data_IF_116952146211
#
_entry.id   IF_116952146211
#
_cell.length_a   1.000
_cell.length_b   1.000
_cell.length_c   1.000
_cell.angle_alpha   90.00
_cell.angle_beta   90.00
_cell.angle_gamma   90.00
#
_symmetry.space_group_name_H-M   'P 1'
#
loop_
_entity.id
_entity.type
_entity.pdbx_description
1 polymer ?
#
# COMPACT_ATOMS: atom_id res chain seq x y z
N UNK A 1 -25.63 -6.50 6.34
CA UNK A 1 -26.14 -7.47 6.41
C UNK A 1 -25.66 -8.36 7.21
N UNK A 2 -24.58 -8.93 6.92
CA UNK A 2 -23.90 -10.06 7.64
C UNK A 2 -23.25 -9.99 9.40
N UNK A 3 -23.61 -8.61 9.44
CA UNK A 3 -23.30 -8.36 10.89
C UNK A 3 -23.62 -8.97 12.12
N UNK A 4 -23.31 -9.68 13.04
CA UNK A 4 -23.72 -10.61 14.02
C UNK A 4 -23.59 -9.63 15.34
N UNK A 5 -22.88 -8.76 15.38
CA UNK A 5 -23.14 -7.89 16.68
C UNK A 5 -21.92 -8.32 17.52
N UNK A 6 -21.01 -8.61 16.90
CA UNK A 6 -19.92 -9.84 17.76
C UNK A 6 -18.80 -8.73 18.83
N UNK A 7 -18.51 -7.80 18.41
CA UNK A 7 -17.63 -6.77 18.45
C UNK A 7 -16.18 -6.72 18.27
N UNK A 8 -15.75 -7.99 17.41
CA UNK A 8 -14.78 -8.24 17.17
C UNK A 8 -13.66 -7.02 16.46
N UNK A 9 -14.38 -6.69 15.64
CA UNK A 9 -13.93 -6.04 14.69
C UNK A 9 -13.63 -4.52 15.72
N UNK A 10 -14.60 -4.08 16.68
CA UNK A 10 -13.75 -2.90 17.44
C UNK A 10 -12.87 -3.13 18.12
N UNK A 11 -12.78 -4.13 18.92
CA UNK A 11 -11.83 -4.74 19.70
C UNK A 11 -10.26 -4.79 18.88
N UNK A 12 -10.15 -4.78 17.89
CA UNK A 12 -8.76 -4.94 16.99
C UNK A 12 -8.68 -3.52 16.39
N UNK A 13 -9.63 -2.35 16.41
CA UNK A 13 -9.67 -1.29 15.89
C UNK A 13 -8.44 -0.62 16.34
N UNK A 14 -7.45 -0.16 15.69
CA UNK A 14 -6.20 0.57 16.54
C UNK A 14 -6.56 1.94 16.54
N UNK A 15 -7.49 2.43 16.32
CA UNK A 15 -8.14 4.33 16.33
C UNK A 15 -9.39 4.08 16.48
N UNK A 16 -9.88 3.08 17.22
CA UNK A 16 -11.59 2.96 17.61
C UNK A 16 -12.50 3.63 17.44
N UNK A 17 -12.21 3.39 15.85
CA UNK A 17 -13.43 4.33 15.07
C UNK A 17 -14.83 3.38 14.37
N UNK A 18 -14.78 2.35 15.42
CA UNK A 18 -15.63 1.27 14.86
C UNK A 18 -17.07 1.57 16.31
N UNK A 19 -18.26 1.66 15.85
CA UNK A 19 -19.03 2.12 16.87
C UNK A 19 -19.83 0.96 16.63
N UNK A 20 -20.65 0.39 17.67
CA UNK A 20 -21.63 -0.65 17.75
C UNK A 20 -21.78 -2.00 19.60
N UNK A 21 -22.83 -1.79 19.61
CA UNK A 21 -23.20 -2.83 21.05
C UNK A 21 -22.96 -4.50 20.40
N UNK A 22 -23.09 -5.27 21.10
CA UNK A 22 -23.18 -6.27 21.29
C UNK A 22 -24.08 -6.71 21.21
N UNK A 23 -24.57 -7.40 19.72
CA UNK A 23 -25.60 -7.45 19.06
C UNK A 23 -26.44 -6.81 18.25
N UNK A 24 -25.45 -5.71 18.08
CA UNK A 24 -26.12 -4.55 16.87
C UNK A 24 -25.32 -4.50 16.00
N UNK A 25 -25.62 -4.57 14.79
CA UNK A 25 -24.72 -3.82 13.92
C UNK A 25 -23.91 -2.68 14.44
N UNK A 26 -22.52 -2.98 13.81
CA UNK A 26 -21.38 -2.32 13.64
C UNK A 26 -21.38 -1.08 12.91
N UNK A 27 -20.85 -0.07 12.81
CA UNK A 27 -20.63 0.99 12.03
C UNK A 27 -19.24 1.48 12.18
N UNK A 28 -18.50 2.00 10.71
CA UNK A 28 -17.28 2.51 10.87
C UNK A 28 -16.98 3.49 10.40
N UNK A 29 -16.78 4.79 11.29
CA UNK A 29 -16.41 6.05 10.76
C UNK A 29 -15.41 6.41 9.80
N UNK A 30 -15.58 6.86 8.46
CA UNK A 30 -14.93 6.51 7.78
C UNK A 30 -13.67 7.73 8.14
N UNK A 31 -14.16 8.64 8.37
CA UNK A 31 -12.99 10.07 8.58
C UNK A 31 -11.66 9.52 9.63
N UNK A 32 -12.69 8.95 10.62
CA UNK A 32 -11.48 8.11 11.58
C UNK A 32 -10.44 7.03 11.19
N UNK A 33 -11.07 6.60 10.37
CA UNK A 33 -10.76 4.91 10.20
C UNK A 33 -8.93 5.50 8.84
N UNK A 34 -8.24 4.64 9.24
CA UNK A 34 -6.76 4.68 9.05
C UNK A 34 -6.86 3.44 7.78
N UNK A 35 -7.80 2.79 7.62
CA UNK A 35 -8.16 1.93 5.90
C UNK A 35 -6.85 0.52 6.43
N UNK A 36 -6.62 0.26 7.83
CA UNK A 36 -5.73 -0.68 8.11
C UNK A 36 -6.07 -1.83 7.95
N UNK A 37 -7.21 -2.50 7.67
CA UNK A 37 -7.91 -3.61 6.90
C UNK A 37 -8.12 -4.78 8.48
N UNK A 38 -7.53 -4.44 9.69
CA UNK A 38 -7.83 -5.21 10.66
C UNK A 38 -8.91 -6.04 11.08
N UNK A 39 -9.89 -5.30 11.00
CA UNK A 39 -11.42 -5.90 11.19
C UNK A 39 -11.80 -6.37 10.17
N UNK A 40 -11.05 -6.63 8.64
CA UNK A 40 -11.80 -7.23 7.71
C UNK A 40 -11.40 -8.48 8.01
N UNK A 41 -10.10 -9.16 8.76
CA UNK A 41 -8.96 -10.35 9.11
C UNK A 41 -9.83 -10.84 10.05
N UNK A 42 -10.52 -9.51 10.83
CA UNK A 42 -11.09 -10.07 12.14
C UNK A 42 -12.69 -10.97 12.18
N UNK A 43 -13.29 -10.52 10.88
CA UNK A 43 -14.60 -10.65 11.30
C UNK A 43 -14.96 -12.20 11.09
N UNK A 44 -15.57 -12.58 11.45
CA UNK A 44 -15.66 -14.25 11.51
C UNK A 44 -16.92 -14.36 10.50
N UNK A 45 -17.61 -13.39 10.34
CA UNK A 45 -19.13 -14.06 9.24
C UNK A 45 -18.37 -12.98 7.75
N UNK A 46 -17.41 -12.64 7.85
CA UNK A 46 -17.15 -11.66 6.91
C UNK A 46 -18.10 -10.42 5.60
N UNK A 47 -18.08 -9.77 7.35
CA UNK A 47 -19.33 -8.89 7.29
C UNK A 47 -18.78 -7.24 6.56
N UNK A 48 -17.54 -7.52 6.96
CA UNK A 48 -16.65 -5.91 6.76
C UNK A 48 -15.60 -7.13 5.62
N UNK A 49 -15.70 -5.94 4.22
CA UNK A 49 -14.16 -6.44 2.79
C UNK A 49 -13.81 -5.34 2.73
N UNK A 50 -13.05 -4.72 2.19
CA UNK A 50 -12.13 -4.09 1.47
C UNK A 50 -13.09 -3.80 -0.32
N UNK A 51 -12.55 -2.98 -0.54
CA UNK A 51 -13.13 -1.98 -2.02
C UNK A 51 -12.07 -3.17 -3.50
N UNK A 52 -13.24 -3.37 -3.81
CA UNK A 52 -12.80 -4.43 -4.77
C UNK A 52 -11.88 -3.19 -6.18
N UNK A 53 -10.84 -3.94 -6.21
CA UNK A 53 -10.60 -2.95 -7.83
C UNK A 53 -10.16 -3.77 -8.92
N UNK A 54 -10.53 -4.88 -8.86
CA UNK A 54 -10.30 -6.08 -9.91
C UNK A 54 -11.26 -5.80 -11.43
N UNK A 55 -12.33 -5.04 -10.99
CA UNK A 55 -13.22 -4.11 -12.19
C UNK A 55 -12.38 -3.16 -13.24
N UNK A 56 -11.31 -2.45 -12.43
CA UNK A 56 -10.93 -1.75 -12.89
C UNK A 56 -9.78 -2.10 -13.99
N UNK A 57 -8.88 -3.21 -13.23
CA UNK A 57 -7.66 -4.18 -13.98
C UNK A 57 -8.46 -4.22 -15.07
N UNK A 58 -9.42 -4.97 -15.18
CA UNK A 58 -10.60 -5.84 -16.04
C UNK A 58 -10.50 -4.94 -17.62
N UNK A 59 -11.07 -3.30 -16.47
CA UNK A 59 -11.36 -1.92 -17.63
C UNK A 59 -10.20 -1.72 -18.44
N UNK A 60 -8.70 -1.81 -17.71
CA UNK A 60 -7.68 -1.74 -18.51
C UNK A 60 -6.89 -2.38 -19.03
N UNK A 61 -6.82 -3.41 -18.70
CA UNK A 61 -7.01 -4.79 -20.09
C UNK A 61 -7.50 -4.56 -21.13
N UNK A 62 -9.00 -4.65 -21.10
CA UNK A 62 -9.71 -4.30 -22.29
C UNK A 62 -9.51 -3.28 -23.06
N UNK A 63 -8.73 -2.41 -22.78
CA UNK A 63 -8.79 -0.93 -22.71
C UNK A 63 -7.21 -0.30 -24.57
N UNK A 64 -7.70 -0.76 -25.54
CA UNK A 64 -6.41 -1.13 -26.29
C UNK A 64 -5.18 -0.16 -26.44
N UNK A 65 -5.31 1.01 -26.10
CA UNK A 65 -4.35 1.71 -25.64
C UNK A 65 -3.41 2.07 -24.53
N UNK A 66 -4.23 1.48 -23.34
CA UNK A 66 -3.50 1.28 -22.25
C UNK A 66 -2.62 -0.18 -22.58
N UNK A 67 -1.66 0.19 -21.55
CA UNK A 67 -0.09 -0.58 -21.26
C UNK A 67 -0.49 -0.80 -19.58
N UNK A 68 -0.90 -2.23 -19.62
CA UNK A 68 -0.99 -2.08 -17.88
C UNK A 68 0.39 -2.95 -17.33
N UNK A 69 1.13 -2.03 -16.54
CA UNK A 69 2.14 -1.85 -16.04
C UNK A 69 1.92 -2.35 -14.32
N UNK A 70 2.42 -3.74 -14.11
CA UNK A 70 2.41 -4.24 -12.39
C UNK A 70 3.15 -4.44 -11.94
N UNK A 71 3.28 -3.29 -10.75
CA UNK A 71 4.53 -3.99 -9.46
C UNK A 71 3.52 -5.37 -8.71
N UNK A 72 4.75 -5.70 -8.27
CA UNK A 72 4.58 -6.49 -7.35
C UNK A 72 5.11 -6.51 -5.67
N UNK A 73 4.89 -6.76 -4.43
CA UNK A 73 5.22 -6.50 -3.70
C UNK A 73 5.84 -8.06 -3.33
N UNK A 74 7.44 -7.67 -2.60
CA UNK A 74 8.16 -8.89 -2.55
C UNK A 74 7.50 -9.91 -1.13
N UNK A 75 6.51 -9.80 -0.63
CA UNK A 75 5.58 -10.71 0.37
C UNK A 75 4.32 -11.70 -0.51
N UNK A 76 4.01 -10.75 -1.64
CA UNK A 76 3.13 -11.58 -2.49
C UNK A 76 3.65 -13.10 -3.19
N UNK A 77 4.85 -12.93 -3.67
CA UNK A 77 5.80 -13.83 -4.22
C UNK A 77 5.79 -14.73 -3.42
N UNK A 78 6.00 -14.57 -2.32
CA UNK A 78 6.33 -15.79 -1.14
C UNK A 78 4.86 -16.47 -0.74
N UNK A 79 3.86 -15.69 -0.45
CA UNK A 79 2.76 -15.96 -0.20
C UNK A 79 1.36 -16.74 -1.03
N UNK A 80 1.42 -15.84 -2.37
CA UNK A 80 0.24 -16.35 -2.81
C UNK A 80 0.36 -17.49 -3.12
N UNK A 81 1.33 -18.07 -3.28
CA UNK A 81 1.20 -19.91 -3.61
C UNK A 81 0.31 -20.97 -2.94
N UNK A 82 0.37 -20.29 -1.28
CA UNK A 82 -0.46 -20.82 -0.36
C UNK A 82 -1.96 -21.05 -1.26
N UNK A 83 -2.42 -20.13 -1.60
CA UNK A 83 -3.94 -20.27 -2.09
C UNK A 83 -3.81 -20.91 -3.26
N UNK A 84 -2.75 -21.18 -4.31
CA UNK A 84 -3.15 -22.48 -5.02
C UNK A 84 -1.64 -23.73 -4.56
N UNK A 85 -2.22 -24.56 -3.39
CA UNK A 85 -1.81 -25.61 -3.18
C UNK A 85 0.02 -25.64 -2.84
N UNK A 86 0.92 -24.68 -3.08
CA UNK A 86 1.96 -24.84 -2.97
C UNK A 86 2.26 -24.18 -0.98
N UNK A 87 3.42 -25.31 -0.18
CA UNK A 87 4.09 -25.34 0.60
C UNK A 87 4.00 -23.80 1.10
N UNK A 88 3.77 -23.04 2.79
CA UNK A 88 4.05 -21.79 2.85
C UNK A 88 5.07 -21.39 2.47
N UNK A 89 5.32 -20.25 2.33
CA UNK A 89 6.46 -18.82 1.86
C UNK A 89 7.61 -20.01 0.71
N UNK A 90 7.02 -20.79 0.07
CA UNK A 90 7.40 -21.07 -1.32
C UNK A 90 7.50 -19.86 -2.13
N UNK A 91 8.85 -19.42 -3.06
CA UNK A 91 8.70 -18.34 -3.96
C UNK A 91 7.97 -19.22 -5.41
N UNK A 92 7.04 -18.38 -5.61
CA UNK A 92 6.61 -18.47 -6.81
C UNK A 92 6.62 -17.44 -8.06
N UNK A 93 7.64 -16.18 -7.74
CA UNK A 93 7.75 -14.99 -8.61
C UNK A 93 7.34 -15.63 -9.70
N UNK A 94 8.41 -16.27 -10.51
CA UNK A 94 8.26 -16.65 -11.81
C UNK A 94 7.10 -17.35 -12.55
N UNK A 95 6.25 -17.84 -11.62
CA UNK A 95 5.40 -18.75 -11.65
C UNK A 95 3.69 -17.69 -11.84
N UNK A 96 3.55 -16.54 -11.14
CA UNK A 96 3.52 -15.59 -10.66
C UNK A 96 3.45 -14.75 -12.16
N UNK A 97 4.44 -14.01 -12.23
CA UNK A 97 4.72 -13.39 -13.62
C UNK A 97 4.49 -14.28 -14.85
N UNK A 98 4.14 -15.39 -14.83
CA UNK A 98 3.86 -16.32 -16.23
C UNK A 98 2.31 -16.37 -15.87
N UNK A 99 1.58 -15.98 -14.58
CA UNK A 99 -0.23 -16.16 -14.97
C UNK A 99 0.04 -14.33 -15.05
N UNK A 100 0.77 -13.43 -14.80
CA UNK A 100 0.04 -12.02 -15.11
C UNK A 100 0.11 -12.11 -16.57
N UNK A 101 1.50 -12.57 -17.16
CA UNK A 101 1.74 -12.13 -18.44
C UNK A 101 0.38 -13.23 -19.56
N UNK A 102 -0.29 -14.10 -18.74
CA UNK A 102 -1.30 -14.80 -19.65
C UNK A 102 -2.82 -14.07 -19.30
N UNK A 103 -3.06 -13.33 -18.29
CA UNK A 103 -4.17 -12.60 -18.08
C UNK A 103 -3.95 -11.35 -18.89
N UNK A 104 -2.73 -11.24 -19.90
CA UNK A 104 -2.62 -9.59 -20.79
C UNK A 104 -1.73 -8.41 -19.96
N UNK A 105 -1.47 -9.42 -18.76
CA UNK A 105 -0.39 -7.71 -18.55
C UNK A 105 0.86 -7.44 -19.61
N UNK A 106 0.96 -6.53 -19.71
CA UNK A 106 2.55 -5.56 -20.86
C UNK A 106 3.16 -5.85 -19.99
N UNK A 107 3.11 -5.67 -18.71
CA UNK A 107 4.70 -5.25 -18.01
C UNK A 107 4.45 -5.66 -16.69
N UNK A 108 5.30 -6.83 -15.86
CA UNK A 108 5.77 -7.23 -14.70
C UNK A 108 6.79 -6.54 -13.94
N UNK A 109 7.14 -5.80 -12.85
CA UNK A 109 8.16 -5.43 -12.20
C UNK A 109 8.31 -5.94 -10.44
N UNK A 110 9.06 -6.11 -10.45
CA UNK A 110 9.19 -6.09 -8.76
C UNK A 110 9.24 -4.66 -8.01
N UNK A 111 8.51 -4.30 -7.14
CA UNK A 111 8.41 -3.64 -5.62
C UNK A 111 10.23 -2.99 -5.02
N UNK A 112 10.64 -4.41 -5.38
CA UNK A 112 12.24 -4.02 -4.35
C UNK A 112 12.67 -2.91 -5.46
N UNK A 113 13.25 -3.34 -6.42
CA UNK A 113 14.05 -1.63 -6.93
C UNK A 113 13.41 -0.68 -6.47
N UNK A 114 12.15 -0.15 -6.36
CA UNK A 114 11.52 1.06 -6.44
C UNK A 114 11.61 1.18 -4.51
N UNK A 115 12.12 0.12 -3.73
CA UNK A 115 12.09 0.09 -2.51
C UNK A 115 13.73 0.85 -2.16
N UNK A 116 14.25 0.07 -2.97
CA UNK A 116 15.85 0.63 -2.56
C UNK A 116 16.31 2.15 -2.98
N UNK A 117 15.29 2.61 -3.99
CA UNK A 117 15.15 3.90 -4.53
C UNK A 117 14.77 4.73 -2.93
N UNK A 118 13.67 4.28 -2.49
CA UNK A 118 12.58 5.10 -1.14
C UNK A 118 14.47 4.81 -0.43
N UNK A 119 15.33 4.00 -0.29
CA UNK A 119 15.79 4.06 0.74
C UNK A 119 17.28 5.06 0.83
N UNK A 120 17.30 5.28 -0.61
CA UNK A 120 18.07 6.35 -1.16
C UNK A 120 17.87 8.04 -0.39
N UNK A 121 16.59 7.94 -1.00
CA UNK A 121 15.85 9.50 -0.74
C UNK A 121 15.37 9.92 1.24
N UNK A 122 15.24 8.35 2.09
CA UNK A 122 15.36 8.53 3.34
C UNK A 122 16.71 8.59 3.71
N UNK A 123 17.64 8.14 3.33
CA UNK A 123 19.02 8.06 4.02
C UNK A 123 19.43 9.88 3.47
N UNK A 124 19.44 10.18 2.34
CA UNK A 124 19.57 11.27 2.07
C UNK A 124 18.88 12.50 3.13
N UNK A 125 17.99 12.53 3.26
CA UNK A 125 16.97 12.96 4.42
C UNK A 125 17.68 13.23 5.89
N UNK A 126 17.60 11.84 5.74
CA UNK A 126 18.29 11.50 7.29
C UNK A 126 19.59 12.57 7.50
N UNK A 127 20.75 12.29 6.02
CA UNK A 127 22.19 12.57 6.18
C UNK A 127 21.38 14.53 6.82
N UNK A 128 21.02 15.06 5.67
CA UNK A 128 20.75 16.30 5.52
C UNK A 128 19.98 16.86 7.20
N UNK A 129 19.13 15.87 7.61
CA UNK A 129 18.40 16.90 9.08
C UNK A 129 19.60 16.12 9.85
N UNK A 130 20.60 15.32 9.83
CA UNK A 130 21.49 15.08 11.07
C UNK A 130 22.64 16.32 10.55
N UNK A 131 22.89 16.98 9.62
CA UNK A 131 24.27 17.52 9.16
C UNK A 131 22.96 19.09 9.82
N UNK A 132 22.13 19.47 9.94
CA UNK A 132 21.49 20.83 10.09
C UNK A 132 21.29 20.52 11.70
N UNK A 133 21.09 19.07 12.58
CA UNK A 133 20.61 18.87 13.91
C UNK A 133 22.24 19.66 14.18
N UNK A 134 23.41 18.80 14.17
CA UNK A 134 24.98 19.32 14.55
C UNK A 134 24.82 20.82 14.38
N UNK A 135 24.50 21.52 13.19
CA UNK A 135 24.78 22.70 13.18
C UNK A 135 23.98 24.09 13.97
N UNK A 136 22.94 23.31 15.09
CA UNK A 136 22.65 23.79 15.83
C UNK A 136 20.68 24.22 15.32
N UNK A 137 20.64 23.57 14.86
CA UNK A 137 19.43 24.08 13.85
C UNK A 137 18.18 23.28 14.72
N UNK A 138 17.50 24.01 15.74
CA UNK A 138 16.32 23.47 16.66
C UNK A 138 14.58 23.16 15.82
N UNK A 139 14.82 23.35 14.30
CA UNK A 139 13.81 23.27 13.73
C UNK A 139 13.87 21.65 13.52
N UNK A 140 14.78 21.12 13.64
CA UNK A 140 14.91 19.86 12.52
C UNK A 140 14.60 18.97 13.96
N UNK A 141 13.73 17.89 13.86
CA UNK A 141 13.46 16.95 14.72
C UNK A 141 13.99 15.73 14.14
N UNK A 142 14.47 15.05 15.08
CA UNK A 142 14.83 13.57 15.31
C UNK A 142 14.57 12.42 16.47
N UNK A 143 13.59 11.05 16.18
CA UNK A 143 14.44 10.85 15.00
C UNK A 143 13.62 10.63 13.65
N UNK A 144 13.93 10.32 12.68
CA UNK A 144 13.38 10.23 11.11
C UNK A 144 12.00 9.20 11.17
N UNK A 145 11.07 8.93 10.66
CA UNK A 145 10.47 7.92 11.09
C UNK A 145 10.01 7.69 9.36
N UNK A 146 10.05 6.50 9.22
CA UNK A 146 9.67 5.79 7.92
C UNK A 146 8.49 6.00 7.68
N UNK A 147 7.66 6.80 6.46
CA UNK A 147 6.51 7.03 6.02
C UNK A 147 5.78 5.97 4.76
N UNK A 148 6.62 4.83 4.51
CA UNK A 148 5.42 3.77 3.72
C UNK A 148 4.50 3.68 3.62
N UNK A 149 3.93 3.44 5.14
CA UNK A 149 2.63 2.83 5.57
C UNK A 149 1.41 4.14 5.45
N UNK A 150 0.16 4.00 4.71
CA UNK A 150 -0.43 4.72 4.61
C UNK A 150 -1.27 5.22 5.70
N UNK A 151 -1.42 3.79 6.16
CA UNK A 151 -2.26 3.89 7.82
C UNK A 151 -1.60 4.62 8.58
N UNK A 152 -0.04 4.11 8.73
CA UNK A 152 0.68 4.63 10.08
C UNK A 152 0.81 6.46 9.81
N UNK A 153 0.76 6.94 8.32
CA UNK A 153 0.68 8.13 7.93
C UNK A 153 -0.43 9.15 8.55
N UNK A 154 -2.01 8.55 8.46
CA UNK A 154 -3.12 8.69 8.73
C UNK A 154 -3.24 8.26 10.32
N UNK A 155 -2.73 7.78 10.58
CA UNK A 155 -2.56 7.66 11.84
C UNK A 155 -2.14 8.70 13.07
N UNK A 156 -0.23 8.91 12.48
CA UNK A 156 0.16 10.30 13.12
C UNK A 156 -1.06 11.45 13.03
N UNK A 157 -1.11 11.53 11.45
CA UNK A 157 -2.05 12.67 11.44
C UNK A 157 -3.09 13.04 12.24
N UNK A 158 -3.88 12.02 12.60
CA UNK A 158 -5.19 12.34 13.28
C UNK A 158 -4.91 12.32 14.92
N UNK A 159 -3.66 11.70 15.15
CA UNK A 159 -3.48 11.10 16.98
C UNK A 159 -2.24 12.06 17.14
N UNK A 160 -1.06 12.95 16.18
CA UNK A 160 -0.26 13.09 16.76
C UNK A 160 0.19 14.22 15.71
N UNK A 161 -1.02 15.27 15.69
CA UNK A 161 -0.55 16.56 14.31
C UNK A 161 0.91 17.08 14.58
N UNK A 162 1.24 17.74 15.93
CA UNK A 162 2.30 18.06 16.30
C UNK A 162 3.74 17.46 15.56
N UNK A 163 3.66 16.11 15.53
CA UNK A 163 4.67 15.14 15.32
C UNK A 163 4.53 15.01 13.48
N UNK A 164 4.14 15.99 12.64
CA UNK A 164 4.09 15.47 11.07
C UNK A 164 5.40 16.11 10.67
N UNK A 165 6.18 16.87 11.38
CA UNK A 165 7.46 16.85 10.76
C UNK A 165 8.68 15.66 11.05
N UNK A 166 8.19 15.01 12.41
CA UNK A 166 9.05 13.92 12.47
C UNK A 166 9.29 12.61 11.08
N UNK A 167 8.10 11.78 10.28
CA UNK A 167 8.13 11.26 9.20
C UNK A 167 9.22 11.66 8.38
N UNK A 168 9.45 10.95 7.38
CA UNK A 168 10.19 11.00 6.06
C UNK A 168 9.23 11.63 4.67
N UNK A 169 10.11 12.17 4.44
CA UNK A 169 9.03 13.04 2.88
C UNK A 169 9.07 11.99 1.66
N UNK A 170 9.73 11.51 1.92
CA UNK A 170 9.96 10.20 0.75
C UNK A 170 8.97 9.54 0.72
N UNK A 171 8.30 9.60 -0.84
CA UNK A 171 7.13 8.95 -1.04
C UNK A 171 7.37 6.96 -0.79
N UNK A 172 6.47 5.90 -0.64
CA UNK A 172 6.52 4.69 -0.84
C UNK A 172 7.07 4.00 -1.80
N UNK A 173 7.73 3.29 -1.61
CA UNK A 173 8.03 2.47 -2.83
C UNK A 173 7.24 2.08 -3.71
N UNK A 174 5.81 1.93 -3.33
CA UNK A 174 4.52 1.61 -4.70
C UNK A 174 4.32 3.03 -5.14
N UNK A 175 4.31 3.75 -4.27
CA UNK A 175 4.56 5.53 -5.32
C UNK A 175 5.43 5.82 -5.84
N UNK A 176 6.67 5.77 -5.72
CA UNK A 176 8.05 5.91 -6.20
C UNK A 176 8.26 4.91 -7.97
N UNK A 177 7.75 4.07 -7.35
CA UNK A 177 7.78 2.96 -8.64
C UNK A 177 6.47 3.85 -9.34
N UNK A 178 5.08 3.64 -9.48
CA UNK A 178 4.12 4.47 -10.13
C UNK A 178 4.36 5.72 -10.97
N UNK A 179 5.45 6.60 -10.42
CA UNK A 179 6.07 7.54 -10.47
C UNK A 179 6.92 7.52 -11.59
N UNK A 180 7.37 6.44 -11.47
CA UNK A 180 9.44 6.53 -12.09
C UNK A 180 8.43 5.61 -13.62
N UNK A 181 7.89 5.06 -13.51
CA UNK A 181 6.87 4.02 -14.27
C UNK A 181 6.02 5.33 -15.13
N UNK A 182 5.59 6.43 -15.34
CA UNK A 182 4.73 6.75 -15.97
C UNK A 182 5.31 8.41 -16.41
N UNK A 183 6.38 8.43 -15.68
CA UNK A 183 7.50 9.85 -16.31
C UNK A 183 8.37 10.11 -17.00
N UNK A 184 9.10 8.38 -16.67
CA UNK A 184 10.45 8.02 -16.81
C UNK A 184 10.28 7.06 -17.94
N UNK A 185 10.03 5.97 -17.65
CA UNK A 185 10.04 4.46 -18.25
C UNK A 185 8.84 4.58 -19.27
N UNK A 186 7.87 4.83 -19.58
CA UNK A 186 7.02 5.29 -20.18
C UNK A 186 7.64 6.06 -21.44
N UNK A 187 7.89 7.34 -20.98
CA UNK A 187 8.80 8.46 -22.23
C UNK A 187 10.03 7.40 -23.17
N UNK A 188 11.12 6.76 -22.16
CA UNK A 188 11.77 5.58 -22.91
C UNK A 188 11.48 5.17 -23.80
N UNK A 189 10.05 4.13 -23.14
CA UNK A 189 9.73 3.15 -24.44
C UNK A 189 8.48 3.72 -25.35
N UNK A 190 8.81 5.02 -25.28
CA UNK A 190 7.55 5.78 -26.70
C UNK A 190 6.38 5.86 -26.40
N UNK A 191 6.05 5.56 -24.91
CA UNK A 191 4.44 5.80 -24.47
C UNK A 191 4.70 7.30 -23.74
N UNK A 192 3.14 7.62 -23.72
CA UNK A 192 2.31 8.93 -22.94
C UNK A 192 1.98 8.06 -21.87
N UNK A 193 2.43 9.16 -20.86
CA UNK A 193 1.82 9.35 -19.43
C UNK A 193 0.65 8.34 -19.07
N UNK A 194 -0.19 8.76 -19.77
CA UNK A 194 -1.68 8.59 -19.83
C UNK A 194 -2.12 7.03 -20.63
N UNK A 195 -1.28 6.42 -21.20
CA UNK A 195 -1.15 5.33 -21.56
C UNK A 195 -0.82 4.17 -20.66
N UNK A 196 -0.43 4.44 -19.37
CA UNK A 196 0.29 3.35 -18.53
C UNK A 196 -0.69 3.47 -17.93
N UNK A 197 -1.76 1.93 -17.15
CA UNK A 197 -1.93 1.54 -16.34
C UNK A 197 -1.14 1.07 -15.14
N UNK A 198 -0.76 2.13 -13.94
CA UNK A 198 -0.30 1.45 -13.10
C UNK A 198 -0.98 0.44 -11.98
N UNK A 199 -0.72 -0.44 -11.87
CA UNK A 199 -1.10 -1.48 -10.84
C UNK A 199 -0.26 -1.75 -10.12
N UNK A 200 -0.52 -1.93 -8.61
CA UNK A 200 -0.13 -2.75 -7.37
C UNK A 200 -0.98 -4.06 -6.80
N UNK A 201 0.51 -4.48 -6.93
CA UNK A 201 -0.11 -6.12 -6.31
C UNK A 201 0.54 -6.19 -4.34
N UNK A 202 -0.18 -6.05 -3.68
CA UNK A 202 0.02 -5.63 -2.45
C UNK A 202 -0.44 -6.36 -1.32
N UNK A 203 -0.03 -6.99 -0.09
CA UNK A 203 -0.29 -7.49 0.70
C UNK A 203 -1.28 -6.28 1.39
N UNK A 204 -1.04 -5.18 1.50
CA UNK A 204 -1.48 -4.06 2.38
C UNK A 204 -2.94 -3.67 1.92
N UNK A 205 -4.02 -3.89 2.74
CA UNK A 205 -5.00 -3.05 2.35
C UNK A 205 -5.16 -1.78 2.40
N UNK A 206 -4.41 -1.11 3.07
CA UNK A 206 -4.32 0.44 3.08
C UNK A 206 -3.23 0.96 1.88
N UNK A 207 -2.67 0.22 0.98
CA UNK A 207 -1.97 0.74 0.43
C UNK A 207 -3.54 0.89 -1.00
N UNK A 208 -4.15 0.71 -0.92
CA UNK A 208 -5.87 1.17 -1.63
C UNK A 208 -6.13 2.69 -1.90
N UNK A 209 -5.39 3.39 -0.98
CA UNK A 209 -5.96 4.44 -0.05
C UNK A 209 -4.49 5.75 -0.49
N UNK A 210 -3.98 5.28 -0.78
CA UNK A 210 -1.89 5.95 -0.70
C UNK A 210 -2.31 6.61 -2.51
#
# INVERSE_FOLDING_TARGET
EKCIGCTACARVCPVKCIDGKLKEKHTIDTDRCTHCGQCVAACPVGAIFEGDHTLNLLRDLATPRKKVVVQVAPAVRVAIGEAFGFEPGTNVEKKLVGALKKLGVDYVFDTTWAADMTIMEEAAEFQERLERYYKGDDTVKLPILTSCCPAWVKFIEQNYPDMMDVPSTAKSPMEIFSTIAKDIWAKEQGFRREEIASVAIMPCLAKKYE
#
